data_IF_468993513652
#
_entry.id   IF_468993513652
#
_cell.length_a   1.000
_cell.length_b   1.000
_cell.length_c   1.000
_cell.angle_alpha   90.00
_cell.angle_beta   90.00
_cell.angle_gamma   90.00
#
_symmetry.space_group_name_H-M   'P 1'
#
loop_
_entity.id
_entity.type
_entity.pdbx_description
1 polymer ?
#
# COMPACT_ATOMS: atom_id res chain seq x y z
N UNK A 1 9.78 4.86 55.53
CA UNK A 1 9.69 4.46 54.19
C UNK A 1 9.12 5.29 53.49
N UNK A 2 9.59 5.71 52.34
CA UNK A 2 9.34 6.08 51.05
C UNK A 2 7.82 5.60 50.28
N UNK A 3 7.29 5.52 50.79
CA UNK A 3 6.12 5.15 50.36
C UNK A 3 6.13 3.57 49.28
N UNK A 4 7.34 2.36 49.26
CA UNK A 4 7.23 1.29 48.48
C UNK A 4 7.55 2.54 46.81
N UNK A 5 8.33 3.29 46.72
CA UNK A 5 8.54 3.91 45.14
C UNK A 5 9.92 3.33 45.04
N UNK A 6 9.94 3.07 43.44
CA UNK A 6 11.49 2.68 42.86
C UNK A 6 12.42 4.14 42.41
N UNK A 7 13.26 4.56 42.72
CA UNK A 7 14.19 5.65 42.34
C UNK A 7 15.96 5.10 41.96
N UNK A 8 15.88 5.53 41.11
CA UNK A 8 17.07 5.46 40.18
C UNK A 8 18.77 6.69 41.20
N UNK A 9 19.66 6.07 41.30
CA UNK A 9 21.08 7.10 41.64
C UNK A 9 22.04 7.14 40.29
N UNK A 10 23.01 7.81 40.04
CA UNK A 10 24.03 8.20 38.89
C UNK A 10 24.83 7.56 39.64
N UNK A 11 25.96 7.57 38.87
CA UNK A 11 27.49 7.36 39.62
C UNK A 11 28.01 7.68 40.36
N UNK A 12 27.43 9.25 40.44
CA UNK A 12 27.53 10.33 41.73
C UNK A 12 26.65 10.21 42.99
N UNK A 13 26.13 9.23 42.96
CA UNK A 13 24.94 8.56 43.92
C UNK A 13 23.91 10.39 44.16
N UNK A 14 23.51 10.75 43.07
CA UNK A 14 22.61 11.52 42.90
C UNK A 14 21.32 11.31 42.67
N UNK A 15 19.77 11.39 43.05
CA UNK A 15 18.69 11.04 42.68
C UNK A 15 18.42 11.43 41.44
N UNK A 16 18.18 10.11 40.13
CA UNK A 16 18.17 10.28 38.61
C UNK A 16 16.67 11.46 38.97
N UNK A 17 16.60 12.37 38.32
CA UNK A 17 14.69 12.97 38.08
C UNK A 17 14.89 13.18 36.67
N UNK A 18 13.54 12.61 35.83
CA UNK A 18 12.97 12.99 34.67
C UNK A 18 13.29 12.50 33.48
N UNK A 19 13.10 12.82 32.76
CA UNK A 19 13.60 11.44 31.35
C UNK A 19 15.21 10.99 31.82
N UNK A 20 15.35 9.31 31.44
CA UNK A 20 16.75 8.67 31.42
C UNK A 20 16.54 7.36 30.71
N UNK A 21 17.77 7.55 30.06
CA UNK A 21 17.46 6.46 28.99
C UNK A 21 19.32 5.57 28.86
N UNK A 22 18.97 4.27 29.54
CA UNK A 22 20.12 3.50 29.29
C UNK A 22 19.82 1.99 28.76
N UNK A 23 21.16 1.33 28.39
CA UNK A 23 20.98 0.09 27.46
C UNK A 23 19.55 -0.53 27.77
N UNK A 24 18.73 -0.91 28.47
CA UNK A 24 17.32 -1.10 28.78
C UNK A 24 16.32 -0.30 28.04
N UNK A 25 16.53 1.10 28.06
CA UNK A 25 15.17 1.72 27.65
C UNK A 25 15.22 2.77 28.04
N UNK A 26 14.10 3.72 27.99
CA UNK A 26 13.86 4.79 28.19
C UNK A 26 12.97 4.92 29.63
N UNK A 27 13.03 5.94 30.61
CA UNK A 27 12.50 5.74 31.88
C UNK A 27 12.19 7.48 31.96
N UNK A 28 11.12 7.47 32.89
CA UNK A 28 10.85 8.60 33.83
C UNK A 28 10.91 8.43 35.24
N UNK A 29 10.99 9.70 35.94
CA UNK A 29 11.65 9.70 37.21
C UNK A 29 10.59 11.19 37.60
N UNK A 30 9.48 11.10 38.22
CA UNK A 30 9.45 11.87 38.99
C UNK A 30 10.25 13.21 39.65
N UNK A 31 9.53 14.85 39.12
CA UNK A 31 10.98 15.93 39.17
C UNK A 31 10.90 16.22 40.38
N UNK A 32 10.10 16.08 41.30
CA UNK A 32 9.98 16.18 43.21
C UNK A 32 10.54 14.81 43.55
N UNK A 33 9.75 13.72 43.77
CA UNK A 33 10.29 12.29 44.02
C UNK A 33 11.00 12.00 43.89
N UNK A 34 11.58 12.01 42.66
CA UNK A 34 12.13 11.00 42.35
C UNK A 34 11.71 9.50 41.83
N UNK A 35 10.69 9.25 41.97
CA UNK A 35 9.68 8.12 42.01
C UNK A 35 9.73 7.69 40.52
N UNK A 36 9.93 6.38 39.93
CA UNK A 36 9.77 6.02 38.64
C UNK A 36 8.52 6.08 38.45
N UNK A 37 8.15 6.23 37.10
CA UNK A 37 6.90 6.00 36.82
C UNK A 37 6.35 5.08 35.90
N UNK A 38 5.24 4.34 35.92
CA UNK A 38 4.57 3.13 35.50
C UNK A 38 3.35 3.35 34.94
N UNK A 39 3.15 2.48 33.94
CA UNK A 39 1.71 2.89 33.29
C UNK A 39 1.77 4.33 33.17
N UNK A 40 0.33 4.12 32.04
CA UNK A 40 -0.13 5.59 31.17
C UNK A 40 -0.34 6.72 32.61
N UNK A 41 0.47 7.65 31.51
CA UNK A 41 0.19 9.24 32.64
C UNK A 41 0.53 10.58 31.06
N UNK A 42 0.59 11.81 31.95
CA UNK A 42 0.91 12.18 30.93
C UNK A 42 2.21 13.06 31.63
N UNK A 43 3.11 13.74 30.56
CA UNK A 43 4.15 14.50 31.04
C UNK A 43 4.90 15.67 29.84
N UNK A 44 4.67 16.95 30.45
CA UNK A 44 4.90 18.33 30.10
C UNK A 44 3.50 18.08 28.52
N UNK A 45 2.20 17.93 29.23
CA UNK A 45 1.31 17.57 27.96
C UNK A 45 1.27 16.50 26.93
N UNK A 46 2.43 15.76 26.78
CA UNK A 46 2.31 14.63 25.87
C UNK A 46 1.67 13.11 26.89
N UNK A 47 0.81 12.88 25.95
CA UNK A 47 0.56 11.31 26.69
C UNK A 47 1.58 10.13 26.58
N UNK A 48 1.94 9.98 27.70
CA UNK A 48 3.32 8.90 28.42
C UNK A 48 3.07 7.10 28.22
N UNK A 49 3.63 6.11 27.96
CA UNK A 49 2.79 5.06 28.35
C UNK A 49 4.67 4.34 29.29
N UNK A 50 4.50 3.34 30.30
CA UNK A 50 5.85 2.96 30.80
C UNK A 50 5.00 1.31 30.70
N UNK A 51 6.03 0.23 30.84
CA UNK A 51 5.55 -0.76 31.29
C UNK A 51 5.31 -1.02 32.60
N UNK A 52 4.39 -1.33 33.02
CA UNK A 52 3.89 -1.49 34.32
C UNK A 52 4.74 -2.45 35.29
N UNK A 53 5.71 -3.17 35.54
CA UNK A 53 6.42 -3.97 35.97
C UNK A 53 8.24 -3.18 36.27
N UNK A 54 8.48 -3.43 34.82
CA UNK A 54 9.67 -2.73 35.02
C UNK A 54 9.98 -0.82 35.05
N UNK A 55 8.94 -0.28 34.09
CA UNK A 55 9.00 1.61 34.35
C UNK A 55 9.30 1.48 32.97
N UNK A 56 10.05 0.97 32.07
CA UNK A 56 10.50 0.77 31.06
C UNK A 56 9.20 1.31 29.55
N UNK A 57 10.10 2.28 29.37
CA UNK A 57 8.73 3.44 28.16
C UNK A 57 8.16 2.46 27.01
N UNK A 58 7.38 2.53 26.60
CA UNK A 58 6.89 1.69 25.38
C UNK A 58 7.36 2.20 24.58
N UNK A 59 8.10 1.01 23.07
CA UNK A 59 9.14 1.62 22.41
C UNK A 59 8.73 1.11 21.67
N UNK A 60 8.23 1.87 19.94
CA UNK A 60 7.94 1.35 18.71
C UNK A 60 6.75 0.46 18.79
N UNK A 61 5.71 0.71 19.55
CA UNK A 61 4.52 -0.38 19.94
C UNK A 61 3.25 0.38 19.39
N UNK A 62 1.76 -0.47 18.97
CA UNK A 62 0.79 0.42 19.13
C UNK A 62 0.07 -0.54 20.47
N UNK A 63 -0.73 0.85 20.56
CA UNK A 63 -1.44 1.07 22.06
C UNK A 63 -2.75 1.51 21.92
N UNK A 64 -3.60 0.53 21.65
CA UNK A 64 -4.83 0.55 21.77
C UNK A 64 -5.90 0.80 23.29
N UNK A 65 -6.56 2.26 22.48
CA UNK A 65 -7.36 3.06 23.97
C UNK A 65 -8.61 3.40 23.25
N UNK A 66 -9.17 2.60 24.21
CA UNK A 66 -10.87 3.02 23.51
C UNK A 66 -11.36 3.36 22.03
N UNK A 67 -10.40 1.93 21.67
CA UNK A 67 -10.93 1.71 20.06
C UNK A 67 -10.30 2.20 19.12
N UNK A 68 -9.28 3.50 19.06
CA UNK A 68 -8.04 3.91 18.51
C UNK A 68 -6.73 3.43 18.94
N UNK A 69 -5.78 3.00 18.00
CA UNK A 69 -4.58 2.62 18.00
C UNK A 69 -3.50 3.76 18.20
N UNK A 70 -2.59 3.80 18.73
CA UNK A 70 -1.68 4.97 18.97
C UNK A 70 -0.18 4.45 18.94
N UNK A 71 0.84 5.14 18.56
CA UNK A 71 2.17 4.57 18.58
C UNK A 71 2.92 5.61 19.06
N UNK A 72 3.70 4.50 20.32
CA UNK A 72 4.48 5.07 21.04
C UNK A 72 6.20 4.37 20.86
N UNK A 73 6.65 5.59 21.20
CA UNK A 73 8.34 5.62 20.98
C UNK A 73 9.14 6.00 22.48
N UNK A 74 9.71 5.55 22.93
CA UNK A 74 10.54 5.55 24.36
C UNK A 74 9.56 6.19 25.53
N UNK A 75 8.86 5.83 25.37
CA UNK A 75 7.72 6.01 26.42
C UNK A 75 6.40 6.82 25.60
N UNK A 76 7.14 7.99 25.18
CA UNK A 76 6.51 9.12 24.29
C UNK A 76 5.02 8.60 23.68
N UNK A 77 3.71 9.32 23.47
CA UNK A 77 3.03 8.82 22.54
C UNK A 77 3.28 9.75 20.92
N UNK A 78 3.30 8.89 19.76
CA UNK A 78 3.63 10.22 18.83
C UNK A 78 2.33 10.92 17.77
N UNK A 79 2.88 11.72 17.16
CA UNK A 79 1.95 12.69 16.55
C UNK A 79 0.93 13.14 17.25
N UNK A 80 1.31 13.75 18.21
CA UNK A 80 0.47 14.59 19.13
C UNK A 80 0.66 15.65 18.57
N UNK A 81 1.64 16.17 18.17
CA UNK A 81 1.88 17.75 17.93
C UNK A 81 2.06 17.94 16.54
N UNK A 82 2.03 19.39 16.06
CA UNK A 82 1.82 19.70 14.51
C UNK A 82 1.32 19.72 13.19
N UNK A 83 1.17 18.93 12.31
CA UNK A 83 0.40 18.04 11.38
C UNK A 83 0.48 16.80 11.18
N UNK A 84 0.39 16.21 12.65
CA UNK A 84 0.80 14.74 12.58
C UNK A 84 1.67 14.04 12.04
N UNK A 85 2.41 13.18 12.25
CA UNK A 85 3.05 12.08 11.76
C UNK A 85 2.92 10.88 10.93
N UNK A 86 3.81 10.68 9.91
CA UNK A 86 4.29 9.23 9.30
C UNK A 86 5.42 8.40 10.08
N UNK A 87 5.09 7.20 10.29
CA UNK A 87 5.76 6.20 10.62
C UNK A 87 5.40 5.07 10.15
N UNK A 88 6.36 4.38 9.56
CA UNK A 88 6.85 3.08 8.88
C UNK A 88 6.55 1.85 10.20
N UNK A 89 5.50 1.01 10.00
CA UNK A 89 5.84 -0.26 11.15
C UNK A 89 6.46 -1.75 10.49
N UNK A 90 7.47 -2.52 10.86
CA UNK A 90 8.14 -3.21 10.11
C UNK A 90 7.42 -4.29 10.60
N UNK A 91 6.40 -4.54 11.24
CA UNK A 91 6.27 -6.03 11.84
C UNK A 91 4.80 -6.09 10.84
N UNK A 92 4.04 -4.79 10.65
CA UNK A 92 3.69 -4.80 9.54
C UNK A 92 3.81 -4.67 7.82
N UNK A 93 4.44 -4.20 7.66
CA UNK A 93 5.31 -3.87 6.69
C UNK A 93 4.54 -2.58 6.16
N UNK A 94 4.02 -1.64 6.50
CA UNK A 94 2.80 -0.76 6.08
C UNK A 94 3.30 0.63 6.92
N UNK A 95 2.97 1.45 6.32
CA UNK A 95 3.18 2.90 6.65
C UNK A 95 1.55 3.87 7.13
N UNK A 96 1.68 4.03 8.23
CA UNK A 96 0.99 4.99 8.88
C UNK A 96 0.45 5.92 9.15
N UNK A 97 -0.01 6.73 9.03
CA UNK A 97 -0.63 8.05 9.75
C UNK A 97 -1.06 8.38 11.14
N UNK A 98 0.14 9.05 12.19
CA UNK A 98 -0.55 9.47 13.28
C UNK A 98 -1.33 11.10 13.31
N UNK A 99 -2.52 10.99 13.72
CA UNK A 99 -3.27 12.25 13.24
C UNK A 99 -3.29 12.94 14.34
N UNK A 100 -2.70 14.18 14.23
CA UNK A 100 -2.32 14.88 15.81
C UNK A 100 -3.96 16.14 15.97
N UNK A 101 -4.58 16.03 15.00
CA UNK A 101 -6.10 16.46 15.22
C UNK A 101 -6.79 15.67 16.61
N UNK A 102 -6.58 14.06 16.15
CA UNK A 102 -7.14 13.09 17.52
C UNK A 102 -6.18 12.70 17.98
N UNK A 103 -5.23 13.34 18.85
CA UNK A 103 -4.14 13.59 19.41
C UNK A 103 -3.29 11.99 19.32
N UNK A 104 -2.82 12.29 17.87
CA UNK A 104 -1.47 11.19 17.48
C UNK A 104 -2.51 9.56 17.55
N UNK A 105 -3.86 9.40 16.99
CA UNK A 105 -4.43 8.28 17.00
C UNK A 105 -4.23 7.85 15.46
N UNK A 106 -4.10 6.70 15.15
CA UNK A 106 -3.66 6.16 13.99
C UNK A 106 -4.73 6.61 12.89
N UNK A 107 -4.73 6.93 11.91
CA UNK A 107 -5.77 7.45 10.48
C UNK A 107 -6.13 6.34 9.65
N UNK A 108 -7.57 5.84 9.86
CA UNK A 108 -8.04 5.04 9.21
C UNK A 108 -9.17 5.29 8.24
N UNK A 109 -9.55 4.79 7.33
CA UNK A 109 -10.58 5.49 6.14
C UNK A 109 -10.77 6.87 5.77
N UNK A 110 -9.67 7.50 5.52
CA UNK A 110 -9.59 9.28 4.99
C UNK A 110 -8.11 9.52 4.93
N UNK A 111 -8.42 10.52 3.90
CA UNK A 111 -7.64 10.86 2.70
C UNK A 111 -6.73 12.14 3.99
N UNK A 112 -5.42 12.05 3.76
CA UNK A 112 -4.65 12.94 4.64
C UNK A 112 -4.00 13.54 3.76
N UNK A 113 -3.72 15.37 3.96
CA UNK A 113 -2.77 16.52 3.56
C UNK A 113 -1.26 15.88 4.07
N UNK A 114 -0.07 15.44 3.66
CA UNK A 114 0.91 15.66 4.14
C UNK A 114 2.10 16.69 3.57
N UNK A 115 1.74 17.73 4.43
CA UNK A 115 2.47 18.93 4.42
C UNK A 115 4.42 18.45 4.37
N UNK A 116 4.80 17.58 5.56
CA UNK A 116 5.73 17.32 5.69
C UNK A 116 6.60 16.61 4.22
N UNK A 117 5.90 15.73 3.75
CA UNK A 117 6.31 15.33 2.71
C UNK A 117 6.02 15.33 1.00
N UNK A 118 6.72 16.62 1.04
CA UNK A 118 6.39 17.47 -0.54
C UNK A 118 4.59 18.12 -0.85
N UNK A 119 4.06 18.31 0.39
CA UNK A 119 2.64 18.61 -0.06
C UNK A 119 1.91 17.92 -0.66
N UNK A 120 1.80 16.64 -0.40
CA UNK A 120 1.04 15.35 -0.92
C UNK A 120 -0.67 14.97 -0.62
N UNK A 121 -1.74 14.85 -1.00
CA UNK A 121 -2.96 13.97 -0.36
C UNK A 121 -2.73 12.69 -0.85
N UNK A 122 -2.52 11.23 0.45
CA UNK A 122 -2.39 10.10 0.80
C UNK A 122 -3.98 10.00 1.45
N UNK A 123 -4.36 8.52 1.05
CA UNK A 123 -5.32 7.64 1.58
C UNK A 123 -4.99 6.29 2.50
N UNK A 124 -5.55 6.54 3.43
CA UNK A 124 -5.27 5.26 4.44
C UNK A 124 -6.59 4.82 4.82
N UNK A 125 -6.51 3.19 4.30
CA UNK A 125 -7.18 2.10 4.21
C UNK A 125 -8.13 1.75 5.92
N UNK A 126 -9.49 0.98 6.12
CA UNK A 126 -10.06 0.51 7.12
C UNK A 126 -8.68 0.15 8.62
N UNK A 127 -7.65 -0.33 7.86
CA UNK A 127 -6.59 -1.36 8.86
C UNK A 127 -5.66 0.00 9.15
N UNK A 128 -5.28 1.28 8.28
CA UNK A 128 -4.68 2.28 8.49
C UNK A 128 -3.58 2.43 7.77
N UNK A 129 -3.74 1.41 6.72
CA UNK A 129 -2.51 1.35 5.96
C UNK A 129 -2.63 2.60 4.53
N UNK A 130 -1.29 3.04 3.91
CA UNK A 130 -1.14 3.59 3.27
C UNK A 130 -1.82 2.88 1.92
N UNK A 131 -2.66 3.68 1.04
CA UNK A 131 -3.36 3.05 0.11
C UNK A 131 -2.07 3.52 -1.75
N UNK A 132 -1.89 2.64 -2.30
CA UNK A 132 -1.02 2.47 -3.09
C UNK A 132 -1.80 1.67 -4.97
N UNK A 133 -1.67 2.94 -6.08
CA UNK A 133 -2.14 2.10 -7.13
C UNK A 133 -3.27 2.50 -6.97
N UNK A 134 -4.30 1.61 -7.95
CA UNK A 134 -5.92 2.45 -7.93
C UNK A 134 -6.86 1.47 -7.08
N UNK A 135 -7.30 2.93 -6.66
CA UNK A 135 -8.61 2.62 -5.42
C UNK A 135 -10.04 3.29 -5.78
N UNK A 136 -11.49 2.76 -5.50
CA UNK A 136 -12.31 3.26 -5.73
C UNK A 136 -13.41 3.27 -4.74
N UNK A 137 -13.49 4.01 -4.78
CA UNK A 137 -15.00 3.89 -3.47
C UNK A 137 -16.47 4.43 -3.66
N UNK A 138 -17.76 4.62 -3.44
CA UNK A 138 -18.57 5.59 -3.87
C UNK A 138 -18.78 7.13 -4.42
N UNK A 139 -17.24 7.72 -4.12
CA UNK A 139 -17.03 8.79 -4.55
C UNK A 139 -16.47 9.18 -5.93
N UNK A 140 -16.20 7.73 -6.15
CA UNK A 140 -15.48 7.62 -7.65
C UNK A 140 -14.08 6.44 -7.74
N UNK A 141 -13.46 6.89 -8.67
CA UNK A 141 -11.84 6.02 -8.96
C UNK A 141 -10.88 7.05 -8.43
N UNK A 142 -9.82 6.14 -7.89
CA UNK A 142 -8.23 7.37 -7.69
C UNK A 142 -7.22 6.36 -8.41
N UNK A 143 -6.10 7.23 -8.10
CA UNK A 143 -5.14 6.64 -8.34
C UNK A 143 -3.76 6.98 -7.31
N UNK A 144 -3.25 5.92 -6.56
CA UNK A 144 -2.11 6.55 -5.77
C UNK A 144 -0.70 6.23 -6.37
N UNK A 145 0.42 6.97 -6.13
CA UNK A 145 1.63 6.67 -6.90
C UNK A 145 2.43 5.65 -5.88
N UNK A 146 2.40 4.91 -6.59
CA UNK A 146 2.85 3.28 -6.26
C UNK A 146 3.99 3.53 -4.78
N UNK A 147 4.79 4.75 -5.54
CA UNK A 147 5.99 4.47 -4.48
C UNK A 147 5.62 5.16 -3.20
N UNK A 148 5.27 6.98 -3.72
CA UNK A 148 4.83 7.57 -2.67
C UNK A 148 3.43 8.02 -2.01
N UNK A 149 2.60 7.02 -2.73
CA UNK A 149 1.25 7.39 -2.10
C UNK A 149 0.16 8.35 -2.52
N UNK A 150 1.35 9.14 -3.18
CA UNK A 150 0.55 10.71 -3.24
C UNK A 150 -1.17 10.15 -5.02
N UNK A 151 -1.48 11.20 -4.21
CA UNK A 151 -2.79 10.68 -5.18
C UNK A 151 -2.46 11.57 -6.27
N UNK A 152 -2.76 10.99 -7.35
CA UNK A 152 -2.96 11.82 -8.54
C UNK A 152 -4.02 13.21 -9.34
N UNK A 153 -3.72 13.78 -9.46
CA UNK A 153 -4.66 15.05 -9.98
C UNK A 153 -3.93 15.73 -11.21
N UNK A 154 -4.90 16.00 -11.46
CA UNK A 154 -4.66 16.46 -13.32
C UNK A 154 -4.40 15.67 -14.03
N UNK A 155 -3.62 15.77 -15.67
CA UNK A 155 -3.40 14.42 -16.10
C UNK A 155 -1.87 14.11 -15.82
N UNK A 156 -1.90 12.45 -15.91
CA UNK A 156 -0.81 11.65 -15.16
C UNK A 156 -1.33 10.76 -16.37
N UNK A 157 0.37 9.93 -16.93
CA UNK A 157 0.46 8.95 -17.87
C UNK A 157 0.65 7.10 -16.46
N UNK A 158 -0.67 6.89 -16.78
CA UNK A 158 -0.30 5.25 -15.76
C UNK A 158 0.06 4.14 -17.03
N UNK A 159 1.11 3.64 -16.88
CA UNK A 159 0.98 2.30 -17.69
C UNK A 159 1.07 2.50 -19.10
N UNK A 160 1.21 3.74 -19.50
CA UNK A 160 1.32 4.27 -21.07
C UNK A 160 -0.30 4.74 -21.72
N UNK A 161 -1.40 4.88 -20.61
CA UNK A 161 -2.53 5.73 -20.54
C UNK A 161 -2.70 6.97 -19.49
N UNK A 162 -2.87 7.70 -20.68
CA UNK A 162 -3.24 9.35 -19.80
C UNK A 162 -4.83 9.48 -19.69
N UNK A 163 -4.11 9.67 -18.43
CA UNK A 163 -5.19 9.44 -16.93
C UNK A 163 -5.72 10.60 -17.05
N UNK A 164 -6.79 11.52 -16.98
CA UNK A 164 -7.33 12.90 -16.29
C UNK A 164 -8.07 12.64 -14.76
N UNK A 165 -7.16 13.23 -14.07
CA UNK A 165 -8.13 13.05 -12.43
C UNK A 165 -8.69 14.70 -12.39
N UNK A 166 -9.43 14.47 -11.67
CA UNK A 166 -9.77 16.10 -11.02
C UNK A 166 -9.19 16.72 -10.46
N UNK A 167 -8.47 18.29 -10.64
CA UNK A 167 -8.10 18.46 -9.26
C UNK A 167 -8.01 19.09 -8.17
N UNK A 168 -9.13 19.01 -7.72
CA UNK A 168 -9.43 18.83 -6.64
C UNK A 168 -9.86 17.97 -5.70
N UNK A 169 -10.59 17.25 -6.16
CA UNK A 169 -10.94 15.91 -5.61
C UNK A 169 -10.23 14.62 -6.14
N UNK A 170 -9.37 14.36 -7.10
CA UNK A 170 -8.24 13.08 -7.88
C UNK A 170 -9.23 12.10 -8.14
N UNK A 171 -10.78 12.42 -8.40
CA UNK A 171 -11.43 11.51 -9.29
C UNK A 171 -11.09 11.32 -10.68
N UNK A 172 -10.87 10.10 -10.89
CA UNK A 172 -11.01 9.95 -12.14
C UNK A 172 -11.75 10.63 -13.14
N UNK A 173 -11.79 11.66 -14.12
CA UNK A 173 -12.13 12.15 -14.88
C UNK A 173 -12.67 11.09 -16.36
N UNK A 174 -11.49 11.22 -17.07
CA UNK A 174 -11.58 10.17 -18.40
C UNK A 174 -10.10 10.04 -18.02
N UNK A 175 -10.38 8.52 -19.20
CA UNK A 175 -8.85 7.78 -19.54
C UNK A 175 -9.00 8.22 -21.15
N UNK A 176 -7.97 8.83 -21.27
CA UNK A 176 -7.23 8.68 -22.95
C UNK A 176 -6.37 7.87 -23.30
N UNK A 177 -7.15 6.55 -23.70
CA UNK A 177 -6.15 5.52 -24.25
C UNK A 177 -6.01 6.92 -25.56
N UNK A 178 -4.28 6.72 -25.91
CA UNK A 178 -3.74 7.50 -27.13
C UNK A 178 -3.95 6.68 -28.19
N UNK A 179 -5.69 6.73 -29.22
CA UNK A 179 -5.63 5.73 -30.22
C UNK A 179 -4.64 6.51 -31.38
N UNK A 180 -3.77 7.27 -31.15
CA UNK A 180 -2.50 6.76 -32.18
C UNK A 180 -1.81 6.11 -32.20
N UNK A 181 -1.49 5.44 -30.97
CA UNK A 181 -0.78 4.22 -30.92
C UNK A 181 -1.98 2.93 -31.79
N UNK A 182 -1.40 2.88 -33.01
CA UNK A 182 -2.12 1.92 -33.58
C UNK A 182 -1.75 0.81 -32.95
N UNK A 183 -2.80 -0.30 -32.42
CA UNK A 183 -2.74 -1.46 -32.05
C UNK A 183 -3.20 -2.61 -33.24
N UNK A 184 -2.24 -3.69 -33.35
CA UNK A 184 -2.40 -4.29 -34.31
C UNK A 184 -3.76 -5.40 -33.65
N UNK A 185 -5.21 -4.79 -34.24
CA UNK A 185 -5.87 -5.80 -34.10
C UNK A 185 -6.67 -6.81 -34.85
N UNK A 186 -5.60 -7.03 -36.21
CA UNK A 186 -5.33 -8.06 -37.15
C UNK A 186 -4.44 -8.25 -37.95
N UNK A 187 -3.87 -9.51 -37.67
CA UNK A 187 -2.56 -9.50 -39.51
C UNK A 187 -2.84 -10.81 -39.91
N UNK A 188 -2.72 -10.53 -41.23
CA UNK A 188 -3.05 -11.95 -41.86
C UNK A 188 -1.68 -12.37 -42.51
N UNK A 189 -1.28 -12.89 -42.04
CA UNK A 189 0.18 -13.88 -42.61
C UNK A 189 -0.46 -14.61 -44.36
N UNK A 190 0.66 -15.06 -44.85
CA UNK A 190 0.43 -15.16 -46.77
C UNK A 190 1.96 -16.19 -46.79
N UNK A 191 1.70 -16.94 -47.68
CA UNK A 191 2.66 -17.91 -48.00
C UNK A 191 3.38 -16.97 -49.20
N UNK A 192 3.98 -17.43 -49.90
CA UNK A 192 5.14 -16.61 -50.75
C UNK A 192 4.43 -16.78 -52.21
N UNK A 193 3.17 -18.02 -52.43
CA UNK A 193 2.29 -17.33 -53.36
C UNK A 193 1.28 -17.08 -53.50
N UNK A 194 1.18 -16.02 -51.92
CA UNK A 194 0.09 -15.60 -52.06
C UNK A 194 -1.18 -15.99 -51.18
N UNK A 195 -1.00 -17.06 -50.69
CA UNK A 195 -2.29 -17.97 -50.57
C UNK A 195 -2.21 -17.56 -48.32
N UNK A 196 -3.23 -17.35 -48.31
CA UNK A 196 -3.34 -17.04 -46.58
C UNK A 196 -2.93 -18.35 -46.05
N UNK A 197 -1.87 -18.04 -44.79
CA UNK A 197 -1.45 -18.83 -44.00
C UNK A 197 -1.86 -18.91 -42.61
N UNK A 198 -2.31 -17.54 -42.02
CA UNK A 198 -3.27 -17.94 -40.62
C UNK A 198 -3.47 -16.63 -41.04
N UNK A 199 -4.29 -16.04 -39.61
CA UNK A 199 -4.72 -14.84 -39.05
C UNK A 199 -5.30 -14.57 -37.71
N UNK A 200 -4.12 -13.72 -37.69
CA UNK A 200 -4.49 -12.97 -36.22
C UNK A 200 -4.88 -12.28 -35.58
N UNK A 201 -6.07 -12.33 -34.59
CA UNK A 201 -6.97 -11.33 -34.10
C UNK A 201 -6.65 -11.00 -32.81
N UNK A 202 -6.63 -9.85 -32.36
CA UNK A 202 -6.58 -9.36 -31.06
C UNK A 202 -7.87 -8.04 -30.43
N UNK A 203 -8.03 -8.84 -29.24
CA UNK A 203 -9.02 -8.05 -28.86
C UNK A 203 -8.25 -7.11 -27.36
N UNK A 204 -8.92 -5.91 -27.24
CA UNK A 204 -8.47 -4.85 -26.17
C UNK A 204 -9.26 -3.97 -25.37
N UNK A 205 -9.13 -4.19 -23.86
CA UNK A 205 -10.18 -3.62 -22.94
C UNK A 205 -9.95 -1.93 -23.57
N UNK A 206 -10.94 -1.16 -23.13
CA UNK A 206 -11.01 0.50 -22.40
C UNK A 206 -9.55 1.32 -22.65
N UNK A 207 -8.97 0.16 -21.81
CA UNK A 207 -7.63 0.85 -20.95
C UNK A 207 -6.64 0.08 -22.11
N UNK A 208 -7.34 -0.62 -22.92
CA UNK A 208 -5.82 -1.17 -23.54
C UNK A 208 -5.00 -1.92 -23.41
N UNK A 209 -5.67 -2.37 -22.50
CA UNK A 209 -5.02 -3.90 -22.20
C UNK A 209 -5.52 -4.92 -23.07
N UNK A 210 -4.46 -5.96 -23.30
CA UNK A 210 -4.62 -6.94 -24.00
C UNK A 210 -6.14 -8.25 -23.48
N UNK A 211 -6.90 -8.34 -23.99
CA UNK A 211 -7.96 -9.12 -24.13
C UNK A 211 -7.91 -10.74 -23.87
N UNK A 212 -7.61 -10.81 -25.26
CA UNK A 212 -7.73 -11.79 -26.33
C UNK A 212 -6.75 -11.77 -27.73
N UNK A 213 -6.50 -12.79 -27.64
CA UNK A 213 -5.30 -13.01 -29.11
C UNK A 213 -5.70 -14.67 -29.81
N UNK A 214 -6.46 -14.40 -31.11
CA UNK A 214 -6.80 -15.77 -31.46
C UNK A 214 -5.97 -15.90 -33.04
N UNK A 215 -5.55 -17.33 -33.16
CA UNK A 215 -5.35 -17.50 -34.63
C UNK A 215 -5.93 -18.68 -35.03
N UNK A 216 -6.40 -18.23 -36.70
CA UNK A 216 -7.23 -19.17 -37.17
C UNK A 216 -6.25 -20.01 -38.40
N UNK A 217 -6.52 -20.69 -38.87
CA UNK A 217 -5.84 -21.26 -40.01
C UNK A 217 -6.45 -20.51 -41.57
N UNK A 218 -6.07 -20.82 -42.25
CA UNK A 218 -6.35 -20.60 -43.67
C UNK A 218 -8.25 -20.78 -43.97
N UNK A 219 -8.51 -21.84 -43.31
CA UNK A 219 -9.94 -21.94 -43.57
C UNK A 219 -10.97 -21.27 -42.22
N UNK A 220 -10.04 -20.74 -41.80
CA UNK A 220 -11.29 -19.74 -40.76
C UNK A 220 -10.91 -20.50 -39.16
N UNK A 221 -10.70 -21.85 -39.21
CA UNK A 221 -10.30 -22.57 -37.73
C UNK A 221 -9.79 -21.93 -36.74
N UNK A 222 -10.18 -21.94 -35.69
CA UNK A 222 -9.37 -21.45 -34.58
C UNK A 222 -8.57 -22.65 -34.30
N UNK A 223 -7.32 -22.20 -33.96
CA UNK A 223 -6.01 -23.13 -33.57
C UNK A 223 -5.40 -22.90 -32.16
N UNK A 224 -5.73 -21.62 -31.63
CA UNK A 224 -5.03 -20.87 -31.00
C UNK A 224 -5.85 -20.21 -29.97
N UNK A 225 -6.23 -19.91 -28.62
CA UNK A 225 -6.81 -18.76 -28.22
C UNK A 225 -6.10 -18.45 -26.92
N UNK A 226 -5.53 -16.93 -26.34
CA UNK A 226 -5.00 -16.99 -25.56
C UNK A 226 -6.25 -15.95 -24.77
N UNK A 227 -6.18 -15.51 -24.04
CA UNK A 227 -7.30 -15.16 -22.94
C UNK A 227 -6.77 -14.63 -21.32
N UNK A 228 -6.89 -12.86 -21.64
CA UNK A 228 -5.77 -12.30 -20.09
C UNK A 228 -6.85 -11.52 -19.48
N UNK A 229 -6.52 -12.18 -18.05
CA UNK A 229 -7.18 -11.79 -17.16
C UNK A 229 -7.00 -10.76 -16.40
N UNK A 230 -7.41 -9.37 -15.41
CA UNK A 230 -6.70 -8.31 -14.97
C UNK A 230 -7.58 -8.08 -13.94
N UNK A 231 -6.76 -7.94 -13.02
CA UNK A 231 -7.57 -7.67 -11.47
C UNK A 231 -7.80 -5.85 -11.83
N UNK A 232 -8.44 -5.14 -10.90
CA UNK A 232 -9.03 -3.61 -11.18
C UNK A 232 -7.90 -2.93 -10.92
N UNK A 233 -6.61 -3.46 -10.28
CA UNK A 233 -5.33 -2.47 -9.97
C UNK A 233 -4.70 -2.18 -11.60
N UNK A 234 -5.04 -2.95 -12.83
CA UNK A 234 -4.56 -3.08 -14.07
C UNK A 234 -3.82 -4.50 -14.08
N UNK A 235 -3.40 -5.31 -13.28
CA UNK A 235 -2.38 -6.28 -12.94
C UNK A 235 -2.90 -7.64 -13.56
N UNK A 236 -1.90 -8.45 -14.27
CA UNK A 236 -2.69 -9.67 -15.40
C UNK A 236 -2.30 -10.35 -13.81
N UNK A 237 -3.55 -11.00 -13.62
CA UNK A 237 -3.60 -12.30 -13.19
C UNK A 237 -4.02 -13.71 -13.44
N UNK A 238 -4.17 -13.86 -14.75
CA UNK A 238 -4.51 -15.03 -15.24
C UNK A 238 -4.35 -14.49 -16.59
N UNK A 239 -3.84 -15.57 -17.39
CA UNK A 239 -3.74 -16.07 -18.74
C UNK A 239 -4.03 -17.26 -19.09
N UNK A 240 -4.88 -17.70 -20.09
CA UNK A 240 -4.80 -18.94 -20.45
C UNK A 240 -4.87 -18.92 -21.97
N UNK A 241 -3.64 -20.19 -22.14
CA UNK A 241 -3.02 -20.76 -23.92
C UNK A 241 -4.01 -22.07 -24.13
N UNK A 242 -4.77 -21.88 -25.48
CA UNK A 242 -5.54 -23.15 -25.66
C UNK A 242 -5.11 -23.56 -26.98
N UNK A 243 -4.78 -24.23 -27.21
CA UNK A 243 -4.46 -25.00 -28.77
C UNK A 243 -5.33 -26.31 -28.60
N UNK A 244 -6.25 -25.64 -29.89
CA UNK A 244 -7.34 -26.83 -30.58
C UNK A 244 -7.06 -27.68 -31.28
N UNK A 245 -7.31 -28.98 -31.18
CA UNK A 245 -6.79 -30.15 -31.47
C UNK A 245 -5.57 -30.75 -31.18
N UNK A 246 -4.87 -30.16 -30.12
CA UNK A 246 -3.98 -30.43 -29.25
C UNK A 246 -3.88 -30.00 -27.95
N UNK A 247 -5.01 -30.93 -27.14
CA UNK A 247 -5.15 -29.81 -25.29
C UNK A 247 -4.10 -30.54 -24.47
N UNK A 248 -2.50 -30.92 -24.92
CA UNK A 248 -1.72 -31.48 -25.01
C UNK A 248 -0.29 -29.89 -24.40
N UNK A 249 -0.99 -29.03 -25.43
CA UNK A 249 -0.18 -28.09 -25.22
C UNK A 249 -1.57 -26.50 -24.80
N UNK A 250 -2.09 -26.72 -23.94
CA UNK A 250 -3.21 -25.70 -23.68
C UNK A 250 -2.96 -25.74 -21.92
N UNK A 251 -2.63 -24.36 -21.18
CA UNK A 251 -2.21 -24.26 -19.95
C UNK A 251 -2.49 -22.94 -19.45
N UNK A 252 -2.85 -23.14 -18.27
CA UNK A 252 -3.17 -21.54 -17.01
C UNK A 252 -2.07 -21.25 -16.49
N UNK A 253 -1.75 -19.87 -16.40
CA UNK A 253 -0.78 -19.19 -16.06
C UNK A 253 -1.44 -18.57 -15.18
N UNK A 254 -1.04 -18.61 -13.35
CA UNK A 254 -1.42 -17.63 -12.53
C UNK A 254 -0.37 -16.89 -12.20
N UNK A 255 -0.66 -16.03 -11.85
CA UNK A 255 0.08 -14.24 -11.29
C UNK A 255 -0.18 -14.64 -10.27
N UNK A 256 0.86 -13.95 -9.14
CA UNK A 256 0.96 -13.28 -7.93
C UNK A 256 1.85 -12.25 -7.55
N UNK A 257 1.58 -11.31 -7.00
CA UNK A 257 2.04 -10.18 -6.39
C UNK A 257 2.35 -10.11 -5.27
N UNK A 258 3.79 -9.52 -4.65
CA UNK A 258 3.80 -9.15 -3.25
C UNK A 258 2.60 -7.57 -3.08
N UNK A 259 3.14 -7.58 -1.71
CA UNK A 259 2.09 -6.09 -0.85
C UNK A 259 2.52 -5.08 -2.01
N UNK A 260 3.66 -5.39 -2.68
CA UNK A 260 4.23 -4.02 -2.87
C UNK A 260 3.86 -3.95 -4.67
N UNK A 261 2.91 -4.46 -5.24
CA UNK A 261 2.95 -5.07 -6.25
C UNK A 261 3.63 -5.08 -7.39
N UNK A 262 4.62 -5.90 -6.78
CA UNK A 262 6.09 -6.50 -7.61
C UNK A 262 5.19 -8.13 -7.76
N UNK A 263 5.54 -8.54 -9.13
CA UNK A 263 5.79 -9.94 -9.61
C UNK A 263 6.63 -10.73 -8.33
N UNK A 264 6.01 -11.77 -7.89
CA UNK A 264 6.60 -12.44 -6.83
C UNK A 264 6.16 -13.82 -7.55
N UNK A 265 5.31 -14.38 -8.36
CA UNK A 265 5.21 -16.20 -8.67
C UNK A 265 4.41 -16.17 -10.19
N UNK A 266 4.69 -16.92 -10.80
CA UNK A 266 3.95 -17.79 -11.98
C UNK A 266 3.95 -18.97 -11.74
N UNK A 267 2.50 -19.63 -11.19
CA UNK A 267 1.77 -21.02 -11.67
C UNK A 267 1.26 -21.34 -12.61
N UNK A 268 1.78 -22.55 -13.56
CA UNK A 268 1.13 -22.99 -14.87
C UNK A 268 0.79 -24.75 -14.26
N UNK A 269 -0.26 -24.45 -14.76
CA UNK A 269 -1.20 -25.86 -14.66
C UNK A 269 -1.75 -25.91 -16.30
N UNK A 270 -2.02 -27.42 -16.22
CA UNK A 270 -2.29 -27.71 -17.24
C UNK A 270 -3.48 -27.89 -17.70
N UNK A 271 -4.21 -27.22 -18.78
CA UNK A 271 -5.71 -27.10 -19.29
C UNK A 271 -5.72 -28.43 -19.35
N UNK A 272 -6.91 -29.24 -18.46
CA UNK A 272 -7.68 -30.37 -18.57
C UNK A 272 -9.09 -29.55 -18.58
N UNK A 273 -9.34 -29.22 -20.23
CA UNK A 273 -10.75 -29.20 -20.71
C UNK A 273 -12.12 -29.55 -19.79
#
# INVERSE_FOLDING_TARGET
SNGGKWVRYDANGHMVKGWNTNEKGTYYFDLVTGAMVKGMCTIDGIPCAFDTTTGIGLDKQWVNINGNKFWYEGGKRQGTTGRGKEIYDPASDAWYWLDSVNNGAMAVSKDVYQDSNGGKWVRYDANGHMIKGWDTNSQGTYYFDLITGAMAKGTVVIDGITCVFDYNTGILQSTNVDVTKYREIKRTNYYADGSVMNTLTTDYDAQGRLLKEQRRDKSGNLQVQDDFYYEYNGMLTKHTHREYGNDNYSYEYRYEYDKSNRFAKISVYRYNG
#
